data_IF_269418297203
#
_entry.id   IF_269418297203
#
_cell.length_a   1.000
_cell.length_b   1.000
_cell.length_c   1.000
_cell.angle_alpha   90.00
_cell.angle_beta   90.00
_cell.angle_gamma   90.00
#
_symmetry.space_group_name_H-M   'P 1'
#
loop_
_entity.id
_entity.type
_entity.pdbx_description
1 polymer ?
#
# COMPACT_ATOMS: atom_id res chain seq x y z
N UNK A 1 5.44 0.81 -5.52
CA UNK A 1 5.22 -0.15 -6.23
C UNK A 1 5.40 -0.18 -4.27
N UNK A 2 3.75 0.00 -3.75
CA UNK A 2 3.40 -0.63 -2.50
C UNK A 2 2.76 -1.99 -2.57
N UNK A 3 2.96 -2.79 -2.15
CA UNK A 3 2.57 -4.53 -2.19
C UNK A 3 2.56 -4.62 -0.86
N UNK A 4 1.45 -3.99 -0.27
CA UNK A 4 0.52 -4.72 0.52
C UNK A 4 0.80 -6.10 1.07
N UNK A 5 1.82 -6.64 2.03
CA UNK A 5 1.79 -8.48 2.18
C UNK A 5 0.84 -8.35 3.22
N UNK A 6 -0.01 -9.04 3.14
CA UNK A 6 -0.99 -9.32 4.26
C UNK A 6 -0.69 -11.11 4.55
N UNK A 7 0.30 -11.35 5.05
CA UNK A 7 0.59 -12.40 5.94
C UNK A 7 0.37 -12.26 7.69
N UNK A 8 -0.39 -12.77 7.96
CA UNK A 8 -0.86 -12.68 9.46
C UNK A 8 -1.39 -13.90 9.66
N UNK A 9 -0.24 -14.95 9.97
CA UNK A 9 -0.11 -16.39 10.76
C UNK A 9 -0.74 -16.36 11.59
N UNK A 10 -2.17 -16.91 11.72
CA UNK A 10 -2.36 -17.72 13.15
C UNK A 10 -3.01 -17.05 14.21
N UNK A 11 -3.18 -15.43 14.41
CA UNK A 11 -2.95 -14.99 15.60
C UNK A 11 -4.32 -14.40 15.33
N UNK A 12 -5.43 -13.60 16.12
CA UNK A 12 -6.70 -13.52 15.73
C UNK A 12 -6.38 -11.72 15.95
N UNK A 13 -5.47 -11.36 15.05
CA UNK A 13 -5.41 -10.01 14.98
C UNK A 13 -6.46 -9.30 14.30
N UNK A 14 -7.01 -8.40 14.71
CA UNK A 14 -7.73 -7.26 13.68
C UNK A 14 -6.92 -6.55 12.75
N UNK A 15 -6.18 -6.72 11.41
CA UNK A 15 -5.93 -6.07 10.59
C UNK A 15 -6.94 -4.75 9.80
N UNK A 16 -6.60 -3.71 10.22
CA UNK A 16 -7.23 -2.47 9.79
C UNK A 16 -6.44 -1.70 8.25
N UNK A 17 -6.71 -2.37 7.28
CA UNK A 17 -6.23 -1.30 6.61
C UNK A 17 -6.74 0.25 6.29
N UNK A 18 -5.82 1.05 5.95
CA UNK A 18 -6.66 1.83 6.18
C UNK A 18 -5.93 2.31 4.63
N UNK A 19 -6.50 2.68 3.46
CA UNK A 19 -5.67 3.47 1.63
C UNK A 19 -5.79 4.28 2.15
N UNK A 20 -5.60 4.68 0.91
CA UNK A 20 -5.39 6.56 0.10
C UNK A 20 -7.07 6.98 -0.33
N UNK A 21 -7.86 5.74 -0.30
CA UNK A 21 -8.98 6.21 -0.57
C UNK A 21 -9.80 6.97 0.74
N UNK A 22 -11.09 7.66 0.11
CA UNK A 22 -11.89 8.55 1.26
C UNK A 22 -11.66 7.80 2.65
N UNK A 23 -11.73 8.18 3.46
CA UNK A 23 -12.20 7.06 4.67
C UNK A 23 -12.33 8.27 5.78
N UNK A 24 -13.04 7.70 7.06
CA UNK A 24 -13.72 8.55 8.20
C UNK A 24 -12.82 7.96 9.28
N UNK A 25 -12.24 8.56 10.11
CA UNK A 25 -11.83 8.07 11.01
C UNK A 25 -12.59 7.70 12.09
N UNK A 26 -13.26 8.24 12.44
CA UNK A 26 -14.57 7.61 13.41
C UNK A 26 -15.39 6.23 13.15
N UNK A 27 -15.64 6.35 11.42
CA UNK A 27 -16.34 4.97 10.92
C UNK A 27 -15.69 4.00 10.63
N UNK A 28 -14.58 3.93 10.30
CA UNK A 28 -13.58 2.90 9.18
C UNK A 28 -12.60 2.51 10.46
N UNK A 29 -12.48 3.18 11.78
CA UNK A 29 -11.21 3.02 12.10
C UNK A 29 -11.57 3.34 13.74
N UNK A 30 -11.59 3.98 14.19
CA UNK A 30 -12.17 4.12 15.82
C UNK A 30 -13.56 3.08 16.01
N UNK A 31 -14.47 3.16 15.39
CA UNK A 31 -15.41 2.06 15.59
C UNK A 31 -15.47 0.73 15.43
N UNK A 32 -14.79 0.57 14.58
CA UNK A 32 -14.28 -0.80 14.41
C UNK A 32 -12.92 -1.66 15.52
N UNK A 33 -12.25 -0.98 16.14
CA UNK A 33 -11.41 -0.86 16.93
C UNK A 33 -12.38 -1.09 18.36
N UNK A 34 -13.27 -0.43 18.35
CA UNK A 34 -14.46 -0.28 19.61
C UNK A 34 -14.77 -1.55 19.89
N UNK A 35 -15.78 -2.17 18.35
CA UNK A 35 -16.36 -3.62 18.63
C UNK A 35 -15.19 -4.97 18.28
N UNK A 36 -13.74 -4.24 18.07
CA UNK A 36 -13.01 -5.80 18.46
C UNK A 36 -12.67 -5.49 20.05
N UNK A 37 -12.18 -4.32 20.18
CA UNK A 37 -12.24 -4.63 22.06
C UNK A 37 -13.30 -5.11 22.82
N UNK A 38 -14.54 -4.55 22.75
CA UNK A 38 -15.92 -5.29 23.17
C UNK A 38 -15.83 -6.53 22.91
N UNK A 39 -15.38 -7.19 22.02
CA UNK A 39 -15.38 -8.87 21.63
C UNK A 39 -14.23 -9.46 22.30
N UNK A 40 -13.47 -8.58 23.22
CA UNK A 40 -12.19 -8.99 23.72
C UNK A 40 -10.90 -9.44 23.15
N UNK A 41 -11.02 -8.89 22.01
CA UNK A 41 -9.52 -8.81 20.90
C UNK A 41 -8.94 -8.09 22.22
N UNK A 42 -7.07 -8.52 22.09
CA UNK A 42 -6.63 -7.68 23.20
C UNK A 42 -5.24 -7.00 22.09
N UNK A 43 -5.28 -7.76 20.98
CA UNK A 43 -4.15 -7.16 19.57
C UNK A 43 -4.58 -6.59 18.89
N UNK A 44 -4.39 -5.42 18.29
CA UNK A 44 -4.62 -4.64 17.19
C UNK A 44 -3.51 -4.34 15.80
N UNK A 45 -3.30 -4.40 15.08
CA UNK A 45 -3.25 -4.16 13.70
C UNK A 45 -3.62 -3.28 12.86
N UNK A 46 -3.24 -1.59 12.42
CA UNK A 46 -3.43 -0.89 11.58
C UNK A 46 -2.50 -0.88 10.31
N UNK A 47 -3.06 -1.00 9.64
CA UNK A 47 -1.90 -0.73 8.31
C UNK A 47 -2.63 0.14 7.77
N UNK A 48 -1.30 1.97 7.51
CA UNK A 48 -1.99 2.66 7.16
C UNK A 48 -1.15 2.63 5.56
N UNK A 49 -1.52 2.88 4.63
CA UNK A 49 -0.75 3.88 3.51
C UNK A 49 -0.13 4.87 3.27
N UNK A 50 1.02 4.91 2.87
CA UNK A 50 2.04 6.62 3.00
C UNK A 50 1.22 7.58 2.53
N UNK A 51 0.26 7.70 1.56
CA UNK A 51 -0.25 8.47 1.04
C UNK A 51 -1.78 9.39 1.97
N UNK A 52 -1.92 8.32 3.39
CA UNK A 52 -3.08 8.73 3.90
C UNK A 52 -2.91 10.48 4.65
N UNK A 53 -1.35 10.31 5.33
CA UNK A 53 -1.19 11.41 5.98
C UNK A 53 -0.16 10.40 7.05
N UNK A 54 0.14 11.67 8.29
CA UNK A 54 0.90 11.31 9.68
C UNK A 54 0.19 10.26 10.64
N UNK A 55 1.25 9.04 10.10
CA UNK A 55 0.75 8.14 11.05
C UNK A 55 0.88 8.08 12.58
N UNK A 56 1.67 9.08 12.74
CA UNK A 56 2.04 9.20 14.26
C UNK A 56 0.62 10.21 14.90
N UNK A 57 0.51 11.04 14.36
CA UNK A 57 -1.25 11.74 14.77
C UNK A 57 -1.90 10.62 14.35
N UNK A 58 -2.41 9.63 13.71
CA UNK A 58 -3.66 8.68 14.00
C UNK A 58 -2.66 7.62 15.33
N UNK A 59 -2.03 7.82 15.41
CA UNK A 59 -1.30 6.68 16.57
C UNK A 59 -1.84 6.96 17.52
N UNK A 60 -2.14 8.78 18.11
CA UNK A 60 -2.50 9.55 18.83
C UNK A 60 -3.75 9.77 19.42
N UNK A 61 -4.42 9.87 17.94
CA UNK A 61 -5.90 10.20 18.05
C UNK A 61 -6.42 8.49 18.32
N UNK A 62 -6.20 7.35 18.40
CA UNK A 62 -6.29 6.03 18.80
C UNK A 62 -6.41 6.28 19.83
N UNK A 63 -5.03 6.10 20.52
CA UNK A 63 -4.95 6.41 22.38
C UNK A 63 -5.78 7.38 22.99
N UNK A 64 -6.28 8.37 22.40
CA UNK A 64 -7.18 9.20 23.15
C UNK A 64 -8.30 8.53 22.88
N UNK A 65 -8.69 8.44 21.60
CA UNK A 65 -10.08 7.76 21.89
C UNK A 65 -10.67 7.09 22.08
N UNK A 66 -9.80 5.62 21.92
CA UNK A 66 -9.93 4.45 22.37
C UNK A 66 -9.63 3.56 23.65
N UNK A 67 -8.34 4.33 24.80
CA UNK A 67 -7.97 4.38 25.18
C UNK A 67 -6.75 3.42 25.10
N UNK A 68 -6.61 2.40 24.27
CA UNK A 68 -5.64 1.95 23.53
C UNK A 68 -4.19 2.02 23.49
N UNK A 69 -3.48 1.81 23.51
CA UNK A 69 -1.69 2.32 23.77
C UNK A 69 -1.89 1.24 21.88
N UNK A 70 -1.34 2.81 21.52
CA UNK A 70 -0.77 2.32 20.23
C UNK A 70 0.21 3.16 20.00
N UNK A 71 1.42 2.66 18.95
CA UNK A 71 2.75 2.77 18.55
C UNK A 71 3.02 3.12 17.11
N UNK A 72 2.97 4.12 16.40
CA UNK A 72 3.32 4.01 15.27
C UNK A 72 5.23 3.42 14.91
N UNK A 73 4.38 2.07 13.85
CA UNK A 73 6.09 2.42 13.04
C UNK A 73 6.36 2.31 12.09
N UNK A 74 6.57 3.28 11.74
CA UNK A 74 7.34 3.71 10.07
C UNK A 74 7.94 2.72 9.32
N UNK A 75 8.02 1.72 8.66
CA UNK A 75 8.56 0.70 8.12
C UNK A 75 9.76 1.18 6.81
N UNK A 76 9.16 2.39 6.42
CA UNK A 76 10.08 2.87 5.08
C UNK A 76 10.99 2.19 4.33
N UNK A 77 12.29 2.10 4.43
CA UNK A 77 12.81 1.23 3.35
C UNK A 77 13.38 -0.16 3.71
N UNK A 78 12.93 -0.98 4.62
CA UNK A 78 12.47 -1.98 4.97
C UNK A 78 11.01 -2.94 3.89
N UNK A 79 10.29 -1.69 3.20
CA UNK A 79 9.78 -2.42 2.38
C UNK A 79 9.77 -2.55 1.16
N UNK A 80 11.11 -1.68 0.87
CA UNK A 80 11.95 -2.33 -0.41
C UNK A 80 12.21 -3.98 -0.79
N UNK A 81 12.49 -4.40 0.79
CA UNK A 81 12.88 -5.83 0.30
C UNK A 81 14.24 -6.03 0.35
N UNK A 82 14.76 -7.41 0.31
CA UNK A 82 16.50 -8.22 0.09
C UNK A 82 16.75 -7.74 -1.22
N UNK A 83 17.30 -8.78 -1.67
CA UNK A 83 18.13 -9.16 -3.09
C UNK A 83 16.83 -9.29 -3.87
N UNK A 84 16.73 -8.53 -5.52
CA UNK A 84 16.20 -9.00 -6.03
C UNK A 84 16.00 -10.33 -6.71
N UNK A 85 14.56 -10.84 -6.75
CA UNK A 85 14.02 -12.39 -7.57
C UNK A 85 14.52 -12.28 -9.23
N UNK A 86 14.62 -13.48 -9.29
CA UNK A 86 14.37 -13.61 -10.82
C UNK A 86 13.81 -12.98 -11.54
N UNK A 87 12.45 -12.63 -11.25
CA UNK A 87 11.54 -12.11 -11.81
C UNK A 87 12.06 -10.56 -11.45
N UNK A 88 12.32 -9.88 -10.74
CA UNK A 88 12.81 -8.36 -10.53
C UNK A 88 13.75 -8.22 -11.78
N UNK A 89 14.98 -9.16 -11.86
CA UNK A 89 16.43 -9.08 -12.76
C UNK A 89 15.52 -9.40 -14.47
N UNK A 90 14.86 -10.06 -14.66
CA UNK A 90 14.18 -10.30 -15.52
C UNK A 90 13.23 -9.13 -16.48
N UNK A 91 12.63 -8.80 -15.38
CA UNK A 91 11.79 -7.35 -15.60
C UNK A 91 12.90 -6.24 -15.90
N UNK A 92 13.65 -5.77 -15.05
CA UNK A 92 14.67 -4.99 -15.37
C UNK A 92 15.34 -5.04 -16.55
N UNK A 93 15.57 -6.07 -17.06
CA UNK A 93 16.44 -5.98 -18.06
C UNK A 93 15.75 -5.66 -19.70
N UNK A 94 14.29 -6.83 -19.16
CA UNK A 94 13.37 -5.98 -20.42
C UNK A 94 12.94 -4.72 -20.47
N UNK A 95 12.55 -4.00 -19.48
CA UNK A 95 12.61 -3.18 -19.55
C UNK A 95 13.20 -1.68 -19.65
N UNK A 96 14.72 -2.35 -19.56
CA UNK A 96 15.87 -1.47 -19.77
C UNK A 96 16.42 -1.61 -21.46
N UNK A 97 16.04 -3.24 -22.56
CA UNK A 97 16.27 -2.87 -23.88
C UNK A 97 14.73 -1.99 -24.11
N UNK A 98 13.40 -1.82 -23.95
CA UNK A 98 12.69 -0.87 -24.21
C UNK A 98 13.02 0.60 -24.24
N UNK A 99 13.71 0.78 -22.95
CA UNK A 99 13.75 1.88 -22.54
C UNK A 99 15.18 2.71 -23.81
N UNK A 100 16.19 1.71 -24.32
CA UNK A 100 17.14 1.75 -25.33
C UNK A 100 17.05 1.88 -26.88
N UNK A 101 15.56 1.12 -27.20
CA UNK A 101 14.79 1.08 -27.94
C UNK A 101 13.85 2.10 -28.30
N UNK A 102 13.17 3.23 -27.50
CA UNK A 102 12.82 4.70 -27.29
C UNK A 102 14.04 5.44 -27.31
N UNK A 103 14.69 5.34 -27.08
CA UNK A 103 16.00 6.61 -27.41
C UNK A 103 16.52 6.16 -29.27
N UNK A 104 17.19 4.99 -29.28
CA UNK A 104 17.45 4.56 -30.23
C UNK A 104 16.44 5.37 -31.46
N UNK A 105 14.68 5.13 -31.49
CA UNK A 105 13.96 5.65 -32.18
C UNK A 105 13.55 7.26 -32.24
N UNK A 106 14.42 8.04 -31.39
CA UNK A 106 14.51 9.39 -30.97
C UNK A 106 13.17 9.60 -29.54
N UNK A 107 12.10 8.90 -29.28
CA UNK A 107 11.69 8.74 -28.40
C UNK A 107 11.86 9.02 -27.04
N UNK A 108 11.98 10.49 -26.74
CA UNK A 108 13.09 11.12 -25.48
C UNK A 108 11.39 11.22 -24.23
N UNK A 109 11.83 11.87 -23.10
CA UNK A 109 10.96 12.26 -22.14
C UNK A 109 9.62 10.56 -21.81
N UNK A 110 10.36 9.60 -21.80
CA UNK A 110 9.28 8.39 -21.82
C UNK A 110 10.04 7.55 -20.28
N UNK A 111 8.46 7.31 -19.65
CA UNK A 111 8.91 6.60 -18.32
C UNK A 111 8.64 4.88 -19.19
N UNK A 112 9.10 3.70 -18.84
CA UNK A 112 8.97 2.74 -18.95
C UNK A 112 7.88 2.16 -18.05
N UNK A 113 7.01 1.67 -18.36
CA UNK A 113 6.64 0.91 -17.17
C UNK A 113 5.45 -0.13 -17.46
N UNK A 114 5.20 -1.19 -17.06
CA UNK A 114 4.53 -2.32 -17.25
C UNK A 114 2.71 -2.03 -16.87
N UNK A 115 2.42 -2.56 -17.66
CA UNK A 115 0.98 -2.80 -17.80
C UNK A 115 0.09 -3.37 -18.28
N UNK A 116 -0.93 -4.02 -18.00
CA UNK A 116 -1.83 -5.15 -18.58
C UNK A 116 -0.99 -6.14 -19.33
N UNK A 117 0.00 -6.78 -18.48
CA UNK A 117 1.05 -7.76 -18.89
C UNK A 117 2.40 -7.43 -19.74
N UNK A 118 2.25 -6.08 -20.44
CA UNK A 118 3.16 -5.86 -21.09
C UNK A 118 4.25 -4.51 -21.13
N UNK A 119 5.21 -4.50 -21.33
CA UNK A 119 6.23 -3.30 -20.96
C UNK A 119 5.29 -2.32 -22.38
N UNK A 120 5.52 -1.14 -21.89
CA UNK A 120 4.75 0.29 -22.38
C UNK A 120 5.65 1.61 -21.98
N UNK A 121 5.80 2.45 -22.83
CA UNK A 121 6.23 2.96 -22.53
C UNK A 121 5.64 4.76 -22.83
N UNK A 122 5.47 5.76 -21.83
CA UNK A 122 4.58 6.25 -21.20
C UNK A 122 5.45 7.90 -21.47
N UNK A 123 4.26 8.97 -22.22
CA UNK A 123 5.20 10.76 -21.87
C UNK A 123 5.41 10.88 -20.19
N UNK A 124 6.31 11.42 -19.97
CA UNK A 124 6.77 11.63 -18.59
C UNK A 124 5.49 12.39 -18.14
N UNK A 125 5.13 13.36 -18.73
CA UNK A 125 4.02 14.80 -17.92
C UNK A 125 2.79 13.99 -17.77
N UNK A 126 2.26 12.96 -18.89
CA UNK A 126 1.07 12.03 -18.71
C UNK A 126 1.30 11.07 -17.45
N UNK A 127 2.22 10.49 -17.10
CA UNK A 127 2.17 9.29 -16.39
C UNK A 127 2.89 9.91 -14.80
N UNK A 128 3.12 11.35 -14.71
CA UNK A 128 3.00 11.78 -13.83
C UNK A 128 1.72 12.51 -13.10
N UNK A 129 0.99 12.63 -13.85
CA UNK A 129 -0.60 13.23 -13.65
C UNK A 129 -1.58 11.88 -12.99
N UNK A 130 -0.87 10.56 -14.07
CA UNK A 130 -1.77 9.52 -13.44
C UNK A 130 -1.72 8.91 -11.86
N UNK A 131 -2.64 8.84 -11.41
CA UNK A 131 -2.79 9.35 -10.27
C UNK A 131 -3.43 7.32 -9.95
N UNK A 132 -2.50 5.89 -9.62
CA UNK A 132 -3.08 4.72 -9.26
C UNK A 132 -3.69 5.23 -7.82
N UNK A 133 -5.29 4.48 -8.35
CA UNK A 133 -6.38 4.27 -7.33
C UNK A 133 -6.51 2.73 -7.02
N UNK A 134 -6.43 2.26 -6.09
CA UNK A 134 -7.25 0.95 -5.57
C UNK A 134 -8.53 1.10 -5.58
N UNK A 135 -9.13 -0.03 -6.45
CA UNK A 135 -10.69 -0.04 -6.69
C UNK A 135 -11.35 -0.52 -4.88
N UNK A 136 -12.42 0.12 -5.04
CA UNK A 136 -13.43 -0.70 -3.69
C UNK A 136 -13.62 -2.19 -3.55
N UNK A 137 -13.38 -2.77 -4.55
CA UNK A 137 -13.52 -4.32 -4.79
C UNK A 137 -12.46 -4.34 -4.31
N UNK A 138 -10.69 -3.98 -4.77
CA UNK A 138 -9.68 -4.86 -4.10
C UNK A 138 -9.48 -4.77 -2.99
N UNK A 139 -10.43 -3.41 -2.26
CA UNK A 139 -10.51 -3.04 -0.34
C UNK A 139 -11.04 -3.64 0.18
N UNK A 140 -12.35 -4.16 -0.77
CA UNK A 140 -13.35 -5.58 0.24
C UNK A 140 -12.76 -6.56 0.05
N UNK A 141 -12.50 -7.19 -0.82
CA UNK A 141 -11.25 -8.40 -0.87
C UNK A 141 -10.38 -8.30 -0.03
N UNK A 142 -9.37 -7.31 0.34
CA UNK A 142 -8.87 -7.30 1.18
C UNK A 142 -9.40 -7.19 2.86
N UNK A 143 -10.59 -6.68 2.96
CA UNK A 143 -11.39 -6.87 4.17
C UNK A 143 -11.71 -8.23 4.80
N UNK A 144 -12.42 -8.90 3.71
CA UNK A 144 -12.44 -10.15 4.11
C UNK A 144 -11.35 -11.06 4.21
N UNK A 145 -10.41 -10.97 3.94
CA UNK A 145 -8.96 -11.44 3.99
C UNK A 145 -8.69 -11.32 5.61
N UNK A 146 -9.42 -10.40 6.41
CA UNK A 146 -8.49 -9.37 7.64
C UNK A 146 -9.46 -10.07 8.60
N UNK A 147 -10.42 -10.72 8.29
CA UNK A 147 -11.39 -10.91 9.63
C UNK A 147 -11.33 -12.47 10.19
#
# INVERSE_FOLDING_TARGET
>A
RHTISYSVTGVQTCALPISEIPFSIDKDLIKPLFEAKNRGKKHYIVIVAEGVGDTIKLAEIIQERTGIDARATILGHLQRGGSPSTRDRHMASYMSIHAIECLRDGRLNRIIAYQGGKIVDLDIEEALKATKTITKEELDRAMILSL
#
